data_IF_082215639201
#
_entry.id   IF_082215639201
#
_cell.length_a   1.000
_cell.length_b   1.000
_cell.length_c   1.000
_cell.angle_alpha   90.00
_cell.angle_beta   90.00
_cell.angle_gamma   90.00
#
_symmetry.space_group_name_H-M   'P 1'
#
loop_
_entity.id
_entity.type
_entity.pdbx_description
1 polymer ?
#
# COMPACT_ATOMS: atom_id res chain seq x y z
N UNK A 1 12.69 42.76 37.28
CA UNK A 1 13.60 43.75 37.76
C UNK A 1 14.10 43.57 36.21
N UNK A 2 14.82 44.75 35.60
CA UNK A 2 15.48 44.71 33.90
C UNK A 2 16.15 43.61 33.84
N UNK A 3 16.52 43.73 32.12
CA UNK A 3 16.02 44.18 31.16
C UNK A 3 17.01 43.50 30.17
N UNK A 4 16.18 42.97 28.70
CA UNK A 4 16.67 43.18 27.37
C UNK A 4 18.03 43.42 26.85
N UNK A 5 18.35 42.05 26.12
CA UNK A 5 19.28 42.94 24.69
C UNK A 5 18.79 41.73 23.00
N UNK A 6 17.82 42.31 22.83
CA UNK A 6 18.28 41.54 21.54
C UNK A 6 19.13 42.47 20.19
N UNK A 7 19.36 41.82 19.31
CA UNK A 7 20.03 42.28 17.90
C UNK A 7 19.96 41.77 16.74
N UNK A 8 18.96 42.74 16.17
CA UNK A 8 19.02 42.07 14.56
C UNK A 8 19.98 42.23 13.59
N UNK A 9 20.32 41.32 12.87
CA UNK A 9 21.30 41.83 11.43
C UNK A 9 20.32 41.29 10.21
N UNK A 10 20.40 42.22 8.83
CA UNK A 10 19.27 41.67 7.83
C UNK A 10 20.72 41.50 7.29
N UNK A 11 20.87 40.63 6.02
CA UNK A 11 21.30 40.79 4.46
C UNK A 11 20.75 40.06 3.79
N UNK A 12 19.99 40.06 2.93
CA UNK A 12 19.53 39.41 1.81
C UNK A 12 20.36 39.92 -0.06
N UNK A 13 20.65 38.36 0.07
CA UNK A 13 21.61 38.86 -1.50
C UNK A 13 20.47 38.11 -2.71
N UNK A 14 19.96 38.75 -3.91
CA UNK A 14 19.27 37.87 -4.75
C UNK A 14 20.31 37.79 -5.89
N UNK A 15 21.15 36.56 -6.73
CA UNK A 15 21.73 36.46 -8.01
C UNK A 15 20.48 35.35 -8.85
N UNK A 16 19.95 36.66 -9.64
CA UNK A 16 19.33 35.12 -10.65
C UNK A 16 20.17 35.58 -11.97
N UNK A 17 20.42 34.53 -12.98
CA UNK A 17 20.69 34.14 -14.29
C UNK A 17 19.83 33.60 -14.77
N UNK A 18 19.21 34.59 -16.93
CA UNK A 18 18.49 33.78 -17.46
C UNK A 18 18.56 32.25 -18.03
N UNK A 19 17.58 32.22 -18.83
CA UNK A 19 17.99 31.27 -19.38
C UNK A 19 18.54 31.79 -20.83
N UNK A 20 19.13 30.55 -21.55
CA UNK A 20 19.34 30.40 -23.07
C UNK A 20 19.04 29.30 -23.48
N UNK A 21 17.58 29.12 -24.15
CA UNK A 21 17.56 28.30 -24.92
C UNK A 21 18.45 28.10 -26.34
N UNK A 22 19.30 27.32 -26.68
CA UNK A 22 19.47 26.85 -27.72
C UNK A 22 18.80 26.14 -28.97
N UNK A 23 18.11 26.25 -29.72
CA UNK A 23 17.60 25.55 -30.58
C UNK A 23 17.64 25.28 -31.99
N UNK A 24 17.42 24.62 -32.95
CA UNK A 24 17.98 24.60 -34.20
C UNK A 24 19.21 24.36 -34.53
N UNK A 25 19.38 23.69 -35.57
CA UNK A 25 21.08 23.02 -35.80
C UNK A 25 21.01 22.08 -36.96
N UNK A 26 19.57 22.36 -38.40
CA UNK A 26 19.53 21.84 -39.34
C UNK A 26 20.56 21.81 -40.31
N UNK A 27 21.17 20.88 -41.53
CA UNK A 27 21.31 20.36 -42.27
C UNK A 27 22.17 22.04 -43.02
N UNK A 28 23.48 21.87 -43.32
CA UNK A 28 24.19 22.20 -44.32
C UNK A 28 25.93 21.47 -44.70
N UNK A 29 26.05 21.18 -45.96
CA UNK A 29 27.09 19.96 -46.07
C UNK A 29 28.46 20.49 -46.48
N UNK A 30 29.15 19.82 -46.68
CA UNK A 30 30.75 19.36 -46.95
C UNK A 30 32.15 20.51 -46.38
N UNK A 31 33.57 19.46 -45.82
CA UNK A 31 33.71 18.57 -46.05
C UNK A 31 34.90 17.66 -45.79
N UNK A 32 35.82 16.70 -45.29
CA UNK A 32 35.98 15.33 -46.26
C UNK A 32 36.05 14.52 -45.14
N UNK A 33 36.13 12.85 -45.81
CA UNK A 33 37.07 12.01 -46.06
C UNK A 33 36.69 11.33 -44.31
N UNK A 34 36.07 10.06 -44.59
CA UNK A 34 36.25 8.66 -44.37
C UNK A 34 36.00 7.97 -42.57
N UNK A 35 35.11 7.17 -42.57
CA UNK A 35 34.93 6.02 -43.01
C UNK A 35 33.71 4.86 -42.46
N UNK A 36 33.09 4.70 -43.43
CA UNK A 36 32.29 3.54 -43.40
C UNK A 36 31.75 2.54 -42.11
N UNK A 37 30.89 2.03 -41.19
CA UNK A 37 29.13 2.05 -41.81
C UNK A 37 28.26 1.03 -40.82
N UNK A 38 27.50 0.94 -40.55
CA UNK A 38 26.05 1.10 -42.19
C UNK A 38 24.52 1.58 -41.06
N UNK A 39 24.06 2.09 -42.17
CA UNK A 39 22.47 2.00 -41.58
C UNK A 39 21.36 1.02 -42.39
N UNK A 40 20.42 1.11 -41.66
CA UNK A 40 19.13 0.65 -42.77
C UNK A 40 17.61 1.31 -41.92
N UNK A 41 17.50 2.40 -42.23
CA UNK A 41 15.42 3.07 -41.89
C UNK A 41 14.93 2.49 -43.03
N UNK A 42 14.10 1.75 -42.59
CA UNK A 42 12.54 1.47 -43.60
C UNK A 42 11.27 2.00 -43.01
N UNK A 43 10.91 3.17 -43.01
CA UNK A 43 9.33 3.42 -42.84
C UNK A 43 8.31 3.28 -43.95
N UNK A 44 7.30 2.27 -43.56
CA UNK A 44 5.94 1.90 -44.38
C UNK A 44 4.50 1.86 -43.34
N UNK A 45 4.42 2.99 -43.93
CA UNK A 45 2.66 3.10 -43.43
C UNK A 45 1.64 2.14 -44.80
N UNK A 46 0.96 1.36 -44.00
CA UNK A 46 0.37 0.98 -44.56
C UNK A 46 -1.28 1.12 -43.70
N UNK A 47 -2.32 1.88 -44.35
CA UNK A 47 -3.91 1.45 -44.16
C UNK A 47 -4.55 0.72 -44.92
N UNK A 48 -5.67 0.01 -44.34
CA UNK A 48 -6.46 -0.15 -45.16
C UNK A 48 -7.80 -0.30 -44.37
N UNK A 49 -8.79 -0.19 -45.41
CA UNK A 49 -10.02 -0.25 -44.59
C UNK A 49 -11.51 -1.03 -45.05
N UNK A 50 -12.33 -0.92 -44.74
CA UNK A 50 -13.69 -1.20 -45.21
C UNK A 50 -13.78 -3.07 -44.87
N UNK A 51 -14.96 -3.27 -44.08
CA UNK A 51 -16.00 -3.61 -44.61
C UNK A 51 -16.46 -5.15 -45.16
N UNK A 52 -17.13 -6.33 -44.51
CA UNK A 52 -18.56 -6.72 -45.26
C UNK A 52 -19.11 -7.53 -43.62
N UNK A 53 -20.53 -7.68 -43.48
CA UNK A 53 -21.22 -8.09 -42.28
C UNK A 53 -21.93 -9.39 -42.50
N UNK A 54 -22.62 -10.00 -41.71
CA UNK A 54 -23.74 -11.35 -41.36
C UNK A 54 -23.11 -12.43 -41.16
N UNK A 55 -23.54 -13.46 -40.68
CA UNK A 55 -25.16 -13.85 -40.00
C UNK A 55 -23.93 -14.73 -38.65
N UNK A 56 -24.82 -15.31 -38.12
CA UNK A 56 -26.11 -15.24 -37.12
C UNK A 56 -26.12 -15.81 -35.59
N UNK A 57 -27.09 -15.91 -34.72
CA UNK A 57 -27.80 -16.81 -33.60
C UNK A 57 -26.53 -16.94 -32.74
N UNK A 58 -26.80 -17.33 -31.29
CA UNK A 58 -28.20 -17.22 -30.57
C UNK A 58 -27.93 -17.79 -29.28
N UNK A 59 -29.04 -16.92 -28.24
CA UNK A 59 -29.53 -17.62 -27.24
C UNK A 59 -30.22 -16.17 -26.20
N UNK A 60 -31.42 -16.58 -25.68
CA UNK A 60 -32.41 -15.51 -24.98
C UNK A 60 -32.08 -15.30 -23.68
N UNK A 61 -32.55 -13.79 -22.97
CA UNK A 61 -32.78 -13.89 -21.91
C UNK A 61 -34.47 -13.43 -21.87
N UNK A 62 -34.97 -14.77 -21.10
CA UNK A 62 -36.90 -14.90 -20.50
C UNK A 62 -36.78 -14.39 -19.48
N UNK A 63 -38.46 -13.39 -19.47
CA UNK A 63 -38.98 -12.96 -18.54
C UNK A 63 -38.62 -11.83 -17.39
N UNK A 64 -39.15 -10.63 -17.02
CA UNK A 64 -39.86 -10.07 -16.35
C UNK A 64 -41.35 -10.78 -15.67
N UNK A 65 -41.62 -10.95 -14.83
CA UNK A 65 -42.15 -9.93 -13.69
C UNK A 65 -42.76 -10.16 -12.41
N UNK A 66 -42.61 -9.21 -11.68
CA UNK A 66 -43.82 -9.23 -10.16
C UNK A 66 -44.07 -10.19 -9.47
N UNK A 67 -44.10 -10.32 -8.04
CA UNK A 67 -44.98 -9.43 -7.36
C UNK A 67 -44.62 -9.17 -6.06
N UNK A 68 -45.33 -8.08 -5.58
CA UNK A 68 -45.26 -7.39 -4.21
C UNK A 68 -45.72 -7.62 -2.92
N UNK A 69 -45.23 -7.51 -1.80
CA UNK A 69 -45.97 -7.16 -0.94
C UNK A 69 -44.73 -7.22 0.17
N UNK A 70 -44.82 -5.99 0.86
CA UNK A 70 -45.65 -5.03 2.41
C UNK A 70 -45.11 -5.84 3.87
N UNK A 71 -44.04 -5.45 4.05
CA UNK A 71 -44.60 -5.50 5.63
C UNK A 71 -43.08 -4.53 6.42
N UNK A 72 -43.08 -3.21 7.29
CA UNK A 72 -42.94 -2.50 7.89
C UNK A 72 -43.52 -2.18 8.96
N UNK A 73 -42.91 -1.91 9.99
CA UNK A 73 -41.74 -1.73 10.84
C UNK A 73 -41.60 -2.87 12.27
N UNK A 74 -40.44 -2.88 12.47
CA UNK A 74 -40.70 -3.06 14.28
C UNK A 74 -38.81 -2.60 14.94
N UNK A 75 -38.60 -1.80 15.57
CA UNK A 75 -37.93 -1.20 16.45
C UNK A 75 -38.14 -1.55 17.44
N UNK A 76 -37.46 -1.98 18.89
CA UNK A 76 -36.89 -2.02 20.40
C UNK A 76 -36.14 -1.65 20.83
N UNK A 77 -35.49 -0.92 21.00
CA UNK A 77 -34.94 -0.37 22.50
C UNK A 77 -33.56 -0.95 22.62
N UNK A 78 -32.47 -0.92 23.07
CA UNK A 78 -31.32 -0.56 24.05
C UNK A 78 -31.39 -1.30 25.03
N UNK A 79 -30.12 -1.97 24.79
CA UNK A 79 -29.11 -2.21 26.54
C UNK A 79 -29.90 -3.63 26.61
N UNK A 80 -28.58 -4.02 28.25
CA UNK A 80 -27.54 -3.45 28.44
C UNK A 80 -26.15 -4.42 28.15
N UNK A 81 -25.02 -4.02 28.81
CA UNK A 81 -23.95 -4.69 28.50
C UNK A 81 -24.23 -5.74 29.33
N UNK A 82 -23.05 -6.58 28.63
CA UNK A 82 -22.63 -8.47 29.42
C UNK A 82 -21.02 -8.02 29.10
N UNK A 83 -20.28 -7.76 30.56
CA UNK A 83 -18.73 -8.15 30.38
C UNK A 83 -18.79 -9.36 30.59
N UNK A 84 -18.84 -10.36 29.60
CA UNK A 84 -18.05 -12.07 29.95
C UNK A 84 -16.41 -11.89 29.29
N UNK A 85 -15.69 -12.09 30.58
CA UNK A 85 -14.89 -12.54 31.21
C UNK A 85 -13.91 -13.30 30.26
N UNK A 86 -12.68 -12.77 30.00
CA UNK A 86 -12.15 -13.62 28.55
C UNK A 86 -11.52 -15.02 28.92
N UNK A 87 -12.88 -15.97 28.37
CA UNK A 87 -12.48 -17.34 28.59
C UNK A 87 -11.16 -17.65 27.59
N UNK A 88 -10.32 -18.22 28.28
CA UNK A 88 -8.80 -18.43 27.37
C UNK A 88 -9.16 -19.33 26.50
N UNK A 89 -8.78 -18.91 24.78
CA UNK A 89 -8.83 -20.30 24.26
C UNK A 89 -7.21 -20.87 24.51
N UNK A 90 -7.07 -22.48 24.17
CA UNK A 90 -5.95 -23.08 24.81
C UNK A 90 -4.47 -22.35 24.18
N UNK A 91 -3.82 -22.34 24.90
CA UNK A 91 -2.44 -21.60 24.44
C UNK A 91 -1.67 -23.06 23.65
N UNK A 92 -1.64 -22.66 22.34
CA UNK A 92 -0.95 -23.00 21.46
C UNK A 92 0.92 -22.42 21.42
N UNK A 93 1.28 -23.19 22.02
CA UNK A 93 2.76 -23.08 22.22
C UNK A 93 3.82 -22.44 20.75
N UNK A 94 3.64 -21.69 20.35
CA UNK A 94 4.23 -20.97 19.58
C UNK A 94 5.46 -19.83 20.60
N UNK A 95 6.66 -20.37 20.25
CA UNK A 95 7.40 -18.99 20.71
C UNK A 95 7.48 -17.72 20.42
N UNK A 96 6.34 -17.18 20.51
CA UNK A 96 6.08 -15.80 19.81
C UNK A 96 5.31 -15.06 21.16
N UNK A 97 4.61 -16.27 21.89
CA UNK A 97 4.02 -15.22 23.27
C UNK A 97 4.65 -14.52 24.26
N UNK A 98 5.93 -15.08 24.59
CA UNK A 98 6.90 -14.05 25.49
C UNK A 98 7.88 -13.42 24.91
N UNK A 99 7.13 -12.39 23.63
CA UNK A 99 7.71 -11.27 23.20
C UNK A 99 6.71 -10.05 22.29
N UNK A 100 5.64 -10.70 22.16
CA UNK A 100 4.72 -10.11 21.26
C UNK A 100 4.71 -8.74 21.40
N UNK A 101 5.09 -7.82 20.47
CA UNK A 101 5.18 -6.44 20.78
C UNK A 101 3.85 -5.72 21.19
N UNK A 102 3.51 -4.75 22.29
CA UNK A 102 2.18 -3.90 22.46
C UNK A 102 2.23 -3.20 21.30
N UNK A 103 1.34 -3.78 20.26
CA UNK A 103 0.89 -2.98 19.37
C UNK A 103 -0.06 -1.35 19.70
N UNK A 104 0.60 -0.34 19.83
CA UNK A 104 -0.06 0.85 20.57
C UNK A 104 -1.45 0.98 19.30
N UNK A 105 -2.67 1.33 19.38
CA UNK A 105 -3.48 1.67 18.34
C UNK A 105 -3.41 3.57 18.56
N UNK A 106 -2.64 3.32 17.01
CA UNK A 106 -2.30 4.63 16.30
C UNK A 106 -3.73 5.45 15.72
N UNK A 107 -3.73 6.80 16.19
CA UNK A 107 -4.30 7.49 15.72
C UNK A 107 -4.36 8.07 14.44
N UNK A 108 -5.53 7.78 13.45
CA UNK A 108 -5.45 8.30 11.66
C UNK A 108 -4.38 10.13 11.65
N UNK A 109 -4.07 10.07 10.39
CA UNK A 109 -3.14 11.09 10.46
C UNK A 109 -3.72 12.39 10.42
N UNK A 110 -3.70 13.65 11.81
CA UNK A 110 -4.05 14.97 11.48
C UNK A 110 -3.92 15.77 9.87
N UNK A 111 -5.52 16.19 9.58
CA UNK A 111 -5.64 16.52 8.60
C UNK A 111 -5.67 16.16 7.26
N UNK A 112 -5.94 14.49 7.34
CA UNK A 112 -5.98 14.09 5.89
C UNK A 112 -6.63 13.89 4.98
N UNK A 113 -6.22 14.26 3.85
CA UNK A 113 -7.09 14.44 2.38
C UNK A 113 -7.27 12.81 2.35
N UNK A 114 -8.45 12.42 1.37
CA UNK A 114 -8.82 11.28 0.71
C UNK A 114 -7.71 10.95 -0.46
N UNK A 115 -6.94 9.62 0.09
CA UNK A 115 -5.69 9.46 -0.95
C UNK A 115 -5.93 9.48 -2.25
N UNK A 116 -4.99 9.85 -2.98
CA UNK A 116 -4.76 9.54 -4.61
C UNK A 116 -5.52 8.31 -4.75
N UNK A 117 -5.68 7.92 -6.24
CA UNK A 117 -5.73 6.34 -6.71
C UNK A 117 -4.53 5.62 -6.71
N UNK A 118 -3.37 6.44 -6.97
CA UNK A 118 -2.04 6.05 -6.78
C UNK A 118 -1.39 5.26 -5.75
N UNK A 119 -1.52 6.58 -4.64
CA UNK A 119 -1.39 6.52 -3.67
C UNK A 119 -2.22 4.99 -2.75
N UNK A 120 -3.42 5.26 -2.70
CA UNK A 120 -4.39 4.21 -2.40
C UNK A 120 -3.96 2.97 -3.16
N UNK A 121 -3.81 2.51 -4.50
CA UNK A 121 -3.29 1.40 -4.68
C UNK A 121 -1.86 0.68 -3.94
N UNK A 122 -1.14 1.60 -3.98
CA UNK A 122 0.38 1.29 -3.42
C UNK A 122 0.11 1.05 -1.96
N UNK A 123 -0.35 1.55 -1.19
CA UNK A 123 -1.07 1.38 0.49
C UNK A 123 -1.69 0.16 0.27
N UNK A 124 -2.64 -0.20 -0.17
CA UNK A 124 -3.39 -1.74 -0.56
C UNK A 124 -2.39 -2.81 -1.16
N UNK A 125 -1.35 -2.00 -1.78
CA UNK A 125 -0.68 -3.26 -1.86
C UNK A 125 0.29 -3.83 -1.32
N UNK A 126 1.22 -2.78 -0.61
CA UNK A 126 1.65 -2.88 0.72
C UNK A 126 0.66 -3.55 2.16
N UNK A 127 -0.25 -3.39 2.40
CA UNK A 127 -1.19 -4.19 3.34
C UNK A 127 -1.31 -5.78 2.80
N UNK A 128 -1.93 -5.67 2.12
CA UNK A 128 -1.88 -7.13 1.12
C UNK A 128 -0.72 -7.91 0.70
N UNK A 129 0.37 -7.51 0.43
CA UNK A 129 1.36 -7.90 0.16
C UNK A 129 2.21 -9.09 1.33
N UNK A 130 1.94 -9.02 2.44
CA UNK A 130 2.83 -10.33 3.68
C UNK A 130 1.66 -11.31 3.23
N UNK A 131 0.36 -11.46 2.76
CA UNK A 131 -0.61 -12.68 2.46
C UNK A 131 0.06 -13.17 1.02
N UNK A 132 1.25 -12.16 0.71
CA UNK A 132 1.24 -12.90 -0.95
C UNK A 132 2.76 -13.90 -1.01
N UNK A 133 3.01 -13.81 0.24
CA UNK A 133 4.49 -14.01 0.59
C UNK A 133 4.37 -16.50 0.50
N UNK A 134 5.59 -16.80 0.19
CA UNK A 134 5.19 -17.95 -0.60
C UNK A 134 5.49 -19.27 0.87
N UNK A 135 6.88 -18.55 1.77
CA UNK A 135 7.45 -19.18 2.41
C UNK A 135 7.18 -18.52 3.86
N UNK A 136 7.80 -18.90 5.12
CA UNK A 136 7.86 -18.08 6.53
C UNK A 136 8.83 -17.44 6.67
N UNK A 137 10.04 -17.33 6.33
CA UNK A 137 10.83 -16.71 6.07
C UNK A 137 10.88 -15.37 5.73
N UNK A 138 9.87 -15.28 4.18
CA UNK A 138 8.76 -14.43 3.44
C UNK A 138 8.27 -13.48 4.69
N UNK A 139 7.01 -14.67 4.94
CA UNK A 139 6.25 -13.47 6.07
C UNK A 139 6.53 -13.34 7.15
N UNK A 140 7.65 -13.82 7.82
CA UNK A 140 8.15 -13.18 9.27
C UNK A 140 9.19 -12.09 8.71
N UNK A 141 9.66 -11.41 8.17
CA UNK A 141 10.36 -10.91 7.04
C UNK A 141 9.82 -9.28 6.59
N UNK A 142 8.67 -9.87 5.87
CA UNK A 142 7.63 -8.95 4.97
C UNK A 142 7.53 -7.37 5.95
N UNK A 143 7.07 -7.64 7.08
CA UNK A 143 6.64 -6.13 8.01
C UNK A 143 7.83 -5.58 8.07
N UNK A 144 9.20 -6.15 8.96
CA UNK A 144 10.36 -5.42 9.23
C UNK A 144 10.80 -4.72 7.72
N UNK A 145 11.15 -5.86 6.70
CA UNK A 145 11.32 -5.25 5.59
C UNK A 145 10.79 -3.87 4.77
N UNK A 146 9.34 -3.96 4.90
CA UNK A 146 8.59 -2.90 4.60
C UNK A 146 7.95 -1.58 5.67
N UNK A 147 8.95 -1.46 7.01
CA UNK A 147 8.90 -0.69 8.01
C UNK A 147 9.33 0.58 7.80
N UNK A 148 8.85 1.90 7.95
CA UNK A 148 9.75 2.85 7.96
C UNK A 148 10.89 2.63 9.00
N UNK A 149 12.16 3.49 8.66
CA UNK A 149 13.36 3.18 9.69
C UNK A 149 13.03 3.59 11.17
N UNK A 150 12.56 4.61 11.48
CA UNK A 150 11.98 4.71 12.81
C UNK A 150 11.49 3.57 13.73
N UNK A 151 10.59 3.01 12.85
CA UNK A 151 10.04 1.73 13.46
C UNK A 151 10.80 0.36 13.64
N UNK A 152 11.73 -0.01 12.33
CA UNK A 152 12.97 -0.88 12.27
C UNK A 152 13.57 -0.46 13.90
N UNK A 153 14.42 0.72 13.92
CA UNK A 153 15.25 0.82 14.77
C UNK A 153 14.61 1.08 16.20
N UNK A 154 13.08 0.81 16.19
CA UNK A 154 12.74 1.09 17.44
C UNK A 154 12.74 -0.69 17.86
N UNK A 155 12.17 -1.58 17.04
CA UNK A 155 11.74 -3.08 16.94
C UNK A 155 13.32 -3.81 17.08
N UNK A 156 14.49 -2.58 17.02
CA UNK A 156 16.11 -3.75 17.25
C UNK A 156 16.62 -3.52 15.96
N UNK A 157 16.36 -2.56 14.96
CA UNK A 157 17.02 -2.40 13.66
C UNK A 157 16.98 -3.93 12.67
N UNK A 158 18.45 -3.65 12.34
CA UNK A 158 18.93 -4.78 11.47
C UNK A 158 18.43 -6.34 12.27
N UNK A 159 18.64 -6.61 13.16
CA UNK A 159 18.56 -7.71 14.39
C UNK A 159 17.38 -8.13 14.31
N UNK A 160 16.17 -7.36 13.62
CA UNK A 160 14.34 -7.95 13.91
C UNK A 160 14.61 -8.77 12.35
N UNK A 161 15.08 -8.61 11.43
CA UNK A 161 15.96 -9.41 10.58
C UNK A 161 16.52 -11.04 10.73
N UNK A 162 16.87 -11.17 11.98
CA UNK A 162 17.89 -12.36 12.31
C UNK A 162 16.77 -13.83 12.12
N UNK A 163 16.71 -14.35 11.20
CA UNK A 163 15.75 -15.17 11.04
C UNK A 163 16.32 -16.78 11.56
N UNK A 164 18.19 -16.96 12.13
CA UNK A 164 18.45 -17.97 12.51
C UNK A 164 18.24 -18.79 13.68
N UNK A 165 17.88 -20.34 13.27
CA UNK A 165 17.11 -21.07 13.68
C UNK A 165 15.87 -21.44 13.55
N UNK A 166 15.08 -20.21 12.81
CA UNK A 166 13.62 -20.51 12.00
C UNK A 166 14.23 -21.38 11.20
N UNK A 167 13.78 -22.57 10.58
CA UNK A 167 13.60 -23.14 9.38
C UNK A 167 12.57 -22.86 8.46
N UNK A 168 13.26 -22.41 7.12
CA UNK A 168 12.39 -21.97 5.69
C UNK A 168 12.03 -22.84 5.30
N UNK A 169 10.04 -22.86 5.33
CA UNK A 169 9.24 -23.56 4.79
C UNK A 169 8.37 -22.96 4.04
N UNK A 170 7.83 -23.85 2.81
CA UNK A 170 6.65 -22.92 2.33
C UNK A 170 5.40 -23.12 3.50
N UNK A 171 4.66 -21.68 3.30
CA UNK A 171 3.31 -22.03 4.39
C UNK A 171 2.15 -22.36 4.21
N UNK A 172 2.21 -23.09 3.06
CA UNK A 172 1.15 -24.33 3.17
C UNK A 172 1.38 -25.38 3.62
N UNK A 173 2.42 -25.81 3.83
CA UNK A 173 3.11 -26.73 5.07
C UNK A 173 2.66 -26.84 6.60
N UNK A 174 2.76 -25.36 6.83
CA UNK A 174 2.97 -24.87 8.65
C UNK A 174 0.95 -25.13 8.71
N UNK A 175 0.63 -25.62 9.29
CA UNK A 175 -0.79 -26.12 9.80
C UNK A 175 -1.18 -24.80 10.25
N UNK A 176 -1.06 -24.23 11.40
CA UNK A 176 -1.52 -23.37 12.03
C UNK A 176 -1.53 -21.95 10.87
N UNK A 177 -1.02 -21.74 9.93
CA UNK A 177 -1.08 -20.92 9.10
C UNK A 177 -2.43 -21.09 8.10
N UNK A 178 -2.38 -22.43 7.35
CA UNK A 178 -3.38 -23.20 6.63
C UNK A 178 -4.80 -23.21 7.66
N UNK A 179 -4.85 -23.17 8.72
CA UNK A 179 -5.98 -23.63 9.64
C UNK A 179 -6.21 -21.70 9.70
N UNK A 180 -5.27 -21.17 9.92
CA UNK A 180 -5.64 -19.81 10.52
C UNK A 180 -6.90 -18.80 9.00
N UNK A 181 -6.26 -19.23 7.98
CA UNK A 181 -6.59 -18.64 6.93
C UNK A 181 -6.36 -16.87 6.81
N UNK A 182 -5.19 -16.51 6.87
CA UNK A 182 -4.89 -15.12 7.05
C UNK A 182 -4.83 -14.36 6.68
N UNK A 183 -5.63 -13.67 6.25
CA UNK A 183 -6.17 -12.40 5.11
C UNK A 183 -6.54 -11.28 5.60
N UNK A 184 -6.00 -9.81 4.44
CA UNK A 184 -7.48 -8.75 4.24
C UNK A 184 -8.57 -9.20 4.19
N UNK A 185 -9.37 -8.50 4.80
CA UNK A 185 -10.74 -8.22 4.75
C UNK A 185 -11.37 -6.73 4.33
N UNK A 186 -11.07 -5.89 4.49
CA UNK A 186 -11.37 -4.25 4.28
C UNK A 186 -9.85 -3.39 4.24
N UNK A 187 -9.80 -2.42 3.54
CA UNK A 187 -9.11 -1.14 3.81
C UNK A 187 -9.78 0.04 3.33
N UNK A 188 -9.69 0.82 4.39
CA UNK A 188 -10.87 1.63 4.42
C UNK A 188 -10.40 3.17 5.32
N UNK A 189 -11.03 4.15 4.47
CA UNK A 189 -10.33 5.70 5.06
C UNK A 189 -8.99 5.76 4.72
N UNK A 190 -8.39 5.72 3.61
CA UNK A 190 -7.60 5.82 3.22
C UNK A 190 -6.98 7.05 3.25
N UNK A 191 -6.34 7.93 4.17
CA UNK A 191 -5.77 9.38 3.81
C UNK A 191 -4.46 9.57 3.83
N UNK A 192 -4.06 10.70 3.18
CA UNK A 192 -2.46 11.03 2.57
C UNK A 192 -2.81 12.75 3.08
N UNK A 193 -1.35 12.91 3.64
CA UNK A 193 -1.25 14.39 4.14
C UNK A 193 0.54 14.64 3.63
N UNK A 194 0.98 14.82 2.95
CA UNK A 194 2.13 15.12 2.46
C UNK A 194 2.75 13.32 2.22
N UNK A 195 3.52 13.31 2.70
CA UNK A 195 4.45 11.76 2.94
C UNK A 195 4.37 10.96 4.26
N UNK A 196 2.40 11.33 5.32
CA UNK A 196 2.33 10.41 5.81
C UNK A 196 1.09 9.78 5.24
N UNK A 197 0.68 8.81 5.71
CA UNK A 197 -0.96 8.00 5.52
C UNK A 197 -1.35 7.59 6.88
N UNK A 198 -2.68 7.41 6.73
CA UNK A 198 -3.39 6.32 7.64
C UNK A 198 -4.68 5.88 6.86
N UNK A 199 -4.88 4.32 7.06
CA UNK A 199 -5.83 3.86 6.48
C UNK A 199 -6.33 2.61 8.19
N UNK A 200 -7.75 2.20 7.86
CA UNK A 200 -8.61 1.56 8.86
C UNK A 200 -8.45 0.14 8.14
N UNK A 201 -7.86 -1.21 8.86
CA UNK A 201 -7.46 -1.87 8.46
C UNK A 201 -7.93 -2.92 8.88
N UNK A 202 -9.20 -4.00 8.80
CA UNK A 202 -9.94 -5.04 9.19
C UNK A 202 -8.82 -6.32 8.45
N UNK A 203 -8.02 -6.89 9.43
CA UNK A 203 -7.60 -8.50 9.23
C UNK A 203 -8.48 -9.49 9.91
N UNK A 204 -8.20 -10.62 9.20
CA UNK A 204 -9.04 -11.66 9.27
C UNK A 204 -8.14 -12.94 9.71
N UNK A 205 -8.19 -14.11 10.42
CA UNK A 205 -7.49 -14.85 11.17
C UNK A 205 -7.93 -15.71 12.23
N UNK A 206 -8.07 -16.91 11.92
CA UNK A 206 -8.96 -18.24 12.26
C UNK A 206 -10.30 -17.89 12.81
N UNK A 207 -11.21 -17.23 11.75
CA UNK A 207 -12.38 -16.28 11.97
C UNK A 207 -12.52 -15.55 12.33
N UNK A 208 -11.56 -14.81 13.26
CA UNK A 208 -11.67 -13.35 14.11
C UNK A 208 -11.20 -12.13 13.40
N UNK A 209 -12.27 -11.38 13.29
CA UNK A 209 -11.79 -10.30 12.48
C UNK A 209 -11.19 -9.17 13.55
N UNK A 210 -10.45 -8.49 13.16
CA UNK A 210 -9.46 -7.08 13.73
C UNK A 210 -9.61 -5.98 13.08
N UNK A 211 -10.08 -4.90 13.71
CA UNK A 211 -10.17 -3.53 12.74
C UNK A 211 -9.34 -2.42 13.62
N UNK A 212 -8.41 -2.02 13.14
CA UNK A 212 -7.37 -1.10 13.46
C UNK A 212 -7.09 -0.11 12.87
N UNK A 213 -6.86 1.08 13.44
CA UNK A 213 -5.79 2.30 12.25
C UNK A 213 -4.51 1.78 12.26
N UNK A 214 -3.79 1.67 10.80
CA UNK A 214 -2.46 1.31 10.03
C UNK A 214 -2.21 3.17 9.85
N UNK A 215 -0.37 3.27 10.08
CA UNK A 215 -0.28 4.24 10.19
C UNK A 215 0.97 4.22 8.86
N UNK A 216 1.48 5.14 8.04
CA UNK A 216 2.61 4.73 6.64
C UNK A 216 3.44 6.21 6.69
N UNK A 217 4.42 5.59 6.54
CA UNK A 217 5.33 6.84 5.70
C UNK A 217 5.85 6.70 4.72
N UNK A 218 6.04 7.66 3.71
CA UNK A 218 6.63 7.50 2.34
C UNK A 218 8.20 7.48 2.74
N UNK A 219 8.56 6.68 2.48
CA UNK A 219 10.38 6.63 2.31
C UNK A 219 11.02 6.55 1.39
N UNK A 220 12.30 7.36 0.89
CA UNK A 220 12.83 6.86 -0.08
C UNK A 220 11.82 6.54 -1.51
N UNK A 221 10.74 7.25 -1.92
CA UNK A 221 10.07 7.33 -2.62
C UNK A 221 8.79 5.65 -2.79
N UNK A 222 8.56 5.24 -1.80
CA UNK A 222 7.64 4.37 -1.49
C UNK A 222 7.22 4.18 0.18
N UNK A 223 5.97 3.92 0.63
CA UNK A 223 4.94 3.31 1.04
C UNK A 223 5.62 2.66 1.99
N UNK A 224 5.56 2.82 3.88
CA UNK A 224 5.88 1.99 4.58
C UNK A 224 5.72 1.75 6.01
N UNK A 225 5.31 0.58 6.60
CA UNK A 225 4.42 0.74 8.00
C UNK A 225 5.12 1.61 8.85
N UNK A 226 4.38 2.14 9.59
CA UNK A 226 4.49 3.16 10.74
C UNK A 226 4.11 2.91 11.83
N UNK A 227 4.03 3.83 12.83
CA UNK A 227 3.29 4.66 13.78
C UNK A 227 2.75 5.91 13.98
#
# INVERSE_FOLDING_TARGET
>A
MMSLKAKKKMAALVLVAPLTLVACGSDADSTTESTSASSSTITSTKAIESTTAEESSTIEPTEATETTETTEPSEPEVAPETTEEVAAAPEVDVPLAEGSPTYDEAAPIESGSQASEADRAEIEALIQGIYQSATIHEFISYIPQNSCRAVLEANGGEASLDLTGIADMPLNEYPAFVEAQPHVASIEDVQVNGDQASAVVTAVSSGQAETRTQRFLREDGQWTFCN
#
